data_IF_756304746282
#
_entry.id   IF_756304746282
#
_cell.length_a   1.000
_cell.length_b   1.000
_cell.length_c   1.000
_cell.angle_alpha   90.00
_cell.angle_beta   90.00
_cell.angle_gamma   90.00
#
_symmetry.space_group_name_H-M   'P 1'
#
loop_
_entity.id
_entity.type
_entity.pdbx_description
1 polymer ?
#
# COMPACT_ATOMS: atom_id res chain seq x y z
N UNK A 1 13.85 39.04 5.04
CA UNK A 1 12.83 38.39 3.91
C UNK A 1 12.10 37.12 4.65
N UNK A 2 11.05 36.98 5.54
CA UNK A 2 10.38 35.18 5.92
C UNK A 2 10.20 35.09 4.42
N UNK A 3 10.86 33.59 3.97
CA UNK A 3 10.04 33.06 3.16
C UNK A 3 8.71 32.78 3.35
N UNK A 4 7.50 33.24 3.09
CA UNK A 4 6.75 32.74 3.65
C UNK A 4 6.23 31.59 2.06
N UNK A 5 6.90 30.33 3.22
CA UNK A 5 6.75 28.77 2.33
C UNK A 5 4.92 28.98 2.11
N UNK A 6 5.09 29.06 0.52
CA UNK A 6 3.85 28.53 -0.02
C UNK A 6 3.59 27.19 -0.06
N UNK A 7 3.00 26.91 0.99
CA UNK A 7 2.77 25.39 1.21
C UNK A 7 1.75 24.55 -0.27
N UNK A 8 1.04 25.73 -0.27
CA UNK A 8 0.14 25.25 -1.83
C UNK A 8 0.67 24.83 -2.66
N UNK A 9 1.94 25.86 -3.20
CA UNK A 9 2.77 25.43 -4.27
C UNK A 9 3.28 23.80 -4.26
N UNK A 10 4.30 24.11 -3.04
CA UNK A 10 4.97 22.57 -2.63
C UNK A 10 5.03 21.80 -2.59
N UNK A 11 3.21 21.61 -2.08
CA UNK A 11 2.62 20.08 -1.79
C UNK A 11 1.72 19.72 -3.81
N UNK A 12 1.31 21.32 -4.00
CA UNK A 12 0.69 21.03 -5.68
C UNK A 12 1.93 20.04 -6.66
N UNK A 13 3.32 21.11 -6.32
CA UNK A 13 4.37 20.01 -6.84
C UNK A 13 4.79 18.95 -6.66
N UNK A 14 4.32 18.77 -5.59
CA UNK A 14 4.56 17.36 -4.77
C UNK A 14 3.42 16.23 -5.20
N UNK A 15 2.46 16.29 -5.85
CA UNK A 15 1.52 15.71 -6.56
C UNK A 15 1.70 14.83 -7.47
N UNK A 16 2.55 15.19 -8.17
CA UNK A 16 3.51 14.72 -9.21
C UNK A 16 3.96 13.33 -8.70
N UNK A 17 4.51 13.07 -7.62
CA UNK A 17 5.04 12.01 -7.14
C UNK A 17 3.97 10.69 -6.99
N UNK A 18 2.33 11.00 -6.60
CA UNK A 18 1.64 9.88 -6.83
C UNK A 18 1.16 9.86 -8.48
N UNK A 19 1.10 10.80 -9.46
CA UNK A 19 0.98 10.48 -10.54
C UNK A 19 2.10 9.83 -11.39
N UNK A 20 3.60 9.57 -10.99
CA UNK A 20 4.32 9.31 -11.71
C UNK A 20 4.25 7.37 -10.80
N UNK A 21 4.11 7.69 -9.75
CA UNK A 21 4.42 5.98 -8.94
C UNK A 21 2.96 4.99 -10.02
N UNK A 22 1.58 5.93 -10.02
CA UNK A 22 0.49 4.88 -10.25
C UNK A 22 0.61 4.90 -12.20
N UNK A 23 1.10 5.74 -12.73
CA UNK A 23 2.07 5.93 -14.16
C UNK A 23 2.87 4.81 -14.42
N UNK A 24 3.45 4.57 -13.71
CA UNK A 24 4.46 2.89 -13.57
C UNK A 24 3.91 2.33 -13.28
N UNK A 25 3.10 2.05 -12.12
CA UNK A 25 2.17 1.20 -11.78
C UNK A 25 1.05 0.23 -12.59
N UNK A 26 0.74 1.17 -13.42
CA UNK A 26 -0.17 1.14 -14.60
C UNK A 26 0.23 0.23 -15.60
N UNK A 27 1.64 0.57 -15.89
CA UNK A 27 2.73 -0.30 -16.87
C UNK A 27 2.84 -1.47 -16.17
N UNK A 28 3.28 -1.58 -15.08
CA UNK A 28 4.13 -3.02 -14.10
C UNK A 28 2.99 -3.85 -14.45
N UNK A 29 1.45 -3.03 -13.69
CA UNK A 29 0.28 -4.15 -13.46
C UNK A 29 0.06 -4.97 -14.91
N UNK A 30 -0.19 -4.24 -15.81
CA UNK A 30 -0.83 -4.58 -17.21
C UNK A 30 -0.05 -5.69 -17.48
N UNK A 31 1.50 -5.40 -18.26
CA UNK A 31 2.61 -5.83 -18.52
C UNK A 31 2.78 -7.25 -17.76
N UNK A 32 2.98 -7.25 -16.54
CA UNK A 32 3.28 -8.43 -15.95
C UNK A 32 2.02 -9.05 -15.99
N UNK A 33 0.88 -8.39 -15.52
CA UNK A 33 -0.34 -9.18 -15.60
C UNK A 33 -0.80 -10.54 -17.03
N UNK A 34 -0.22 -9.17 -18.33
CA UNK A 34 -0.28 -10.30 -19.61
C UNK A 34 0.24 -11.26 -19.23
N UNK A 35 1.91 -10.94 -19.26
CA UNK A 35 3.23 -12.21 -19.00
C UNK A 35 2.52 -13.18 -18.06
N UNK A 36 2.10 -13.27 -16.83
CA UNK A 36 1.85 -14.49 -15.76
C UNK A 36 0.74 -15.20 -16.27
N UNK A 37 -0.39 -14.40 -16.83
CA UNK A 37 -2.01 -15.09 -17.55
C UNK A 37 -1.60 -15.78 -18.72
N UNK A 38 -0.88 -15.40 -19.76
CA UNK A 38 -0.75 -15.86 -20.74
C UNK A 38 0.45 -17.15 -20.63
N UNK A 39 1.48 -17.30 -19.62
CA UNK A 39 2.15 -18.11 -19.41
C UNK A 39 1.53 -19.86 -18.28
N UNK A 40 0.46 -19.20 -17.47
CA UNK A 40 0.00 -19.91 -16.48
C UNK A 40 -1.42 -20.42 -17.33
N UNK A 41 -2.09 -19.40 -17.80
CA UNK A 41 -3.58 -20.46 -18.59
C UNK A 41 -2.99 -21.73 -19.71
N UNK A 42 -1.54 -21.02 -20.32
CA UNK A 42 -1.03 -21.67 -21.33
C UNK A 42 -0.65 -23.13 -20.85
N UNK A 43 0.08 -23.02 -19.89
CA UNK A 43 0.81 -24.33 -18.99
C UNK A 43 -0.18 -24.92 -18.66
N UNK A 44 -1.57 -24.39 -17.87
CA UNK A 44 -2.18 -25.51 -17.18
C UNK A 44 -3.40 -26.04 -18.09
N UNK A 45 -3.37 -25.34 -18.75
CA UNK A 45 -4.59 -26.33 -20.22
C UNK A 45 -3.59 -27.22 -21.04
N UNK A 46 -2.17 -26.61 -21.41
CA UNK A 46 -1.56 -27.66 -22.37
C UNK A 46 -1.03 -28.76 -21.14
N UNK A 47 -0.67 -28.50 -20.26
CA UNK A 47 0.11 -29.70 -19.11
C UNK A 47 -1.25 -30.50 -18.59
N UNK A 48 -2.20 -30.07 -17.62
CA UNK A 48 -3.09 -30.84 -17.02
C UNK A 48 -4.06 -31.23 -17.74
N UNK A 49 -4.73 -30.18 -18.49
CA UNK A 49 -6.03 -30.97 -19.26
C UNK A 49 -5.55 -32.03 -20.78
N UNK A 50 -4.89 -31.34 -21.45
CA UNK A 50 -4.34 -32.37 -22.63
C UNK A 50 -3.07 -32.99 -22.33
N UNK A 51 -1.98 -33.03 -21.87
CA UNK A 51 -1.07 -34.11 -22.02
C UNK A 51 -1.19 -34.82 -20.62
N UNK A 52 -2.25 -34.78 -19.40
CA UNK A 52 -2.52 -34.91 -18.09
C UNK A 52 -1.34 -35.43 -17.39
N UNK A 53 -0.24 -34.17 -17.59
CA UNK A 53 0.72 -34.44 -16.24
C UNK A 53 0.47 -33.18 -15.34
N UNK A 54 1.51 -33.58 -14.23
CA UNK A 54 0.93 -32.70 -12.89
C UNK A 54 1.47 -31.43 -13.35
N UNK A 55 0.81 -30.43 -12.51
CA UNK A 55 0.63 -28.71 -12.48
C UNK A 55 2.71 -29.12 -12.48
N UNK A 56 2.97 -27.25 -12.37
CA UNK A 56 4.61 -26.90 -12.73
C UNK A 56 5.39 -28.17 -13.20
N UNK A 57 4.94 -28.97 -13.39
CA UNK A 57 5.88 -30.64 -14.44
C UNK A 57 6.93 -29.82 -14.88
N UNK A 58 8.38 -30.40 -14.71
CA UNK A 58 9.31 -29.95 -15.37
C UNK A 58 9.23 -30.51 -16.86
N UNK A 59 8.91 -30.93 -17.49
CA UNK A 59 8.29 -31.44 -19.10
C UNK A 59 7.74 -30.31 -19.35
N UNK A 60 6.91 -29.63 -18.78
CA UNK A 60 6.04 -28.19 -19.59
C UNK A 60 7.01 -26.92 -19.73
N UNK A 61 7.27 -27.03 -21.37
CA UNK A 61 8.08 -25.74 -21.04
C UNK A 61 7.37 -24.41 -20.76
N UNK A 62 6.49 -24.48 -20.38
CA UNK A 62 5.70 -22.92 -19.54
C UNK A 62 6.01 -22.51 -18.49
N UNK A 63 6.28 -23.63 -17.72
CA UNK A 63 6.45 -24.06 -16.36
C UNK A 63 7.48 -22.40 -15.49
N UNK A 64 8.77 -22.64 -16.78
CA UNK A 64 9.65 -21.31 -16.36
C UNK A 64 8.68 -19.95 -16.14
N UNK A 65 8.10 -19.73 -17.43
CA UNK A 65 7.36 -18.43 -17.92
C UNK A 65 6.62 -18.15 -16.60
N UNK A 66 5.52 -19.20 -16.01
CA UNK A 66 4.04 -19.16 -15.39
C UNK A 66 4.90 -18.73 -14.18
N UNK A 67 6.52 -19.39 -13.35
CA UNK A 67 6.45 -19.25 -11.86
C UNK A 67 7.53 -17.29 -12.18
N UNK A 68 8.00 -16.98 -13.52
CA UNK A 68 9.00 -16.03 -13.32
C UNK A 68 7.71 -15.22 -13.58
N UNK A 69 6.37 -15.55 -13.94
CA UNK A 69 5.09 -14.38 -14.41
C UNK A 69 4.62 -14.34 -13.07
N UNK A 70 5.01 -14.91 -11.85
CA UNK A 70 3.78 -14.78 -10.56
C UNK A 70 5.14 -13.53 -9.83
N UNK A 71 6.59 -13.64 -10.13
CA UNK A 71 7.13 -12.69 -9.53
C UNK A 71 6.88 -11.08 -10.05
N UNK A 72 6.55 -11.39 -11.74
CA UNK A 72 6.83 -10.52 -12.45
C UNK A 72 5.44 -9.68 -12.28
N UNK A 73 4.41 -10.29 -11.93
CA UNK A 73 2.79 -9.46 -11.97
C UNK A 73 2.41 -9.96 -10.68
N UNK A 74 2.57 -10.87 -10.02
CA UNK A 74 1.51 -10.64 -8.55
C UNK A 74 2.68 -10.46 -7.59
N UNK A 75 4.06 -10.06 -7.73
CA UNK A 75 4.87 -9.17 -6.72
C UNK A 75 5.20 -7.79 -7.31
N UNK A 76 5.68 -7.62 -8.57
CA UNK A 76 6.10 -6.29 -8.90
C UNK A 76 4.85 -5.37 -9.16
N UNK A 77 4.13 -6.28 -10.09
CA UNK A 77 3.06 -5.63 -10.66
C UNK A 77 2.29 -4.94 -8.93
N UNK A 78 1.91 -5.95 -8.35
CA UNK A 78 1.23 -5.74 -6.92
C UNK A 78 1.92 -4.40 -6.08
N UNK A 79 3.57 -4.41 -6.01
CA UNK A 79 3.96 -3.71 -4.87
C UNK A 79 3.96 -1.98 -5.67
N UNK A 80 3.84 -2.02 -6.97
CA UNK A 80 4.04 -0.51 -7.78
C UNK A 80 2.57 -0.28 -7.64
N UNK A 81 1.32 -0.82 -7.53
CA UNK A 81 0.39 -0.82 -7.64
C UNK A 81 -0.10 0.00 -5.69
N UNK A 82 0.43 -0.77 -4.61
CA UNK A 82 -0.03 -0.31 -3.35
C UNK A 82 0.99 0.70 -3.41
N UNK A 83 2.10 0.87 -4.14
CA UNK A 83 2.79 2.67 -3.83
C UNK A 83 2.22 3.24 -4.32
N UNK A 84 1.76 3.33 -5.77
CA UNK A 84 1.18 4.10 -6.26
C UNK A 84 -0.34 4.75 -5.64
N UNK A 85 -0.93 3.97 -4.63
CA UNK A 85 -1.94 3.68 -3.93
C UNK A 85 -1.37 4.86 -2.79
N UNK A 86 -0.67 4.41 -1.85
CA UNK A 86 -0.01 5.29 -0.80
C UNK A 86 0.19 6.13 -0.87
N UNK A 87 0.94 6.91 -2.30
CA UNK A 87 1.75 7.70 -2.60
C UNK A 87 0.31 8.90 -3.04
N UNK A 88 -0.51 8.47 -3.76
CA UNK A 88 -1.98 9.45 -4.30
C UNK A 88 -2.72 10.03 -2.97
N UNK A 89 -2.74 8.56 -1.89
CA UNK A 89 -3.87 9.01 -0.79
C UNK A 89 -2.90 10.02 -0.06
N UNK A 90 -1.52 9.70 0.28
CA UNK A 90 -0.90 10.92 1.01
C UNK A 90 -0.58 12.01 0.08
N UNK A 91 -0.44 12.27 -0.80
CA UNK A 91 -0.04 13.83 -1.50
C UNK A 91 -2.04 14.44 -1.34
N UNK A 92 -2.97 13.53 -1.68
CA UNK A 92 -4.07 14.27 -1.85
C UNK A 92 -4.49 14.97 -0.53
N UNK A 93 -4.50 14.11 0.64
CA UNK A 93 -4.33 15.22 2.04
C UNK A 93 -3.45 15.87 2.11
N UNK A 94 -1.96 15.75 1.70
CA UNK A 94 -1.27 16.94 2.09
C UNK A 94 -1.93 18.22 1.21
N UNK A 95 -2.18 18.06 -0.13
CA UNK A 95 -2.90 19.37 -0.73
C UNK A 95 -4.01 19.83 -0.41
N UNK A 96 -4.74 18.77 -0.06
CA UNK A 96 -6.41 18.86 0.88
C UNK A 96 -6.05 19.98 2.37
N UNK A 97 -4.87 19.58 3.01
CA UNK A 97 -3.88 20.46 4.49
C UNK A 97 -3.75 21.87 3.99
N UNK A 98 -3.09 21.62 3.08
CA UNK A 98 -2.81 23.50 2.46
C UNK A 98 -4.06 24.48 2.73
N UNK A 99 -4.95 23.93 2.29
CA UNK A 99 -6.38 24.57 2.35
C UNK A 99 -6.79 25.11 3.71
N UNK A 100 -6.57 24.82 5.03
CA UNK A 100 -6.68 25.11 6.05
C UNK A 100 -5.96 25.50 6.84
N UNK A 101 -6.63 27.55 6.74
CA UNK A 101 -5.51 28.34 7.49
C UNK A 101 -4.92 28.01 9.04
N UNK A 102 -6.03 27.01 9.66
CA UNK A 102 -5.96 26.72 10.67
C UNK A 102 -4.61 25.61 11.14
N UNK A 103 -4.82 24.74 10.15
CA UNK A 103 -4.09 23.30 9.88
C UNK A 103 -2.47 24.06 9.62
N UNK A 104 -2.64 25.48 8.74
CA UNK A 104 -1.43 25.63 8.72
C UNK A 104 -0.49 26.41 9.84
N UNK A 105 -1.27 27.29 10.97
CA UNK A 105 -1.13 27.68 11.91
C UNK A 105 -1.00 26.97 12.97
N UNK A 106 -1.68 25.60 12.87
CA UNK A 106 -0.99 25.02 14.22
C UNK A 106 0.58 24.22 13.79
N UNK A 107 1.53 24.54 12.57
CA UNK A 107 2.09 24.11 12.50
C UNK A 107 2.87 23.21 11.62
N UNK A 108 4.31 23.05 11.02
CA UNK A 108 4.54 21.86 10.55
C UNK A 108 4.07 20.50 10.56
N UNK A 109 3.83 19.85 11.79
CA UNK A 109 3.63 18.70 12.11
C UNK A 109 2.20 18.32 12.04
N UNK A 110 1.46 19.45 12.18
CA UNK A 110 -0.14 18.69 11.63
C UNK A 110 -0.47 19.25 9.83
N UNK A 111 0.48 19.84 9.61
CA UNK A 111 0.26 20.11 7.84
C UNK A 111 0.90 18.68 7.08
N UNK A 112 1.73 17.56 7.77
CA UNK A 112 2.38 16.70 7.68
C UNK A 112 1.59 15.61 8.20
N UNK A 113 0.49 15.21 9.33
CA UNK A 113 -0.39 14.34 9.79
C UNK A 113 -0.54 13.30 9.03
N UNK A 114 -0.84 13.56 7.42
CA UNK A 114 -1.28 12.03 6.95
C UNK A 114 0.64 11.10 7.21
N UNK A 115 1.51 12.09 6.77
CA UNK A 115 3.04 10.77 7.01
C UNK A 115 2.79 10.18 8.73
N UNK A 116 2.61 11.28 9.47
CA UNK A 116 3.06 10.88 10.86
C UNK A 116 1.87 9.62 10.99
N UNK A 117 0.70 9.30 10.34
CA UNK A 117 -0.26 8.27 10.37
C UNK A 117 0.18 7.49 9.26
N UNK A 118 0.99 7.45 8.37
CA UNK A 118 1.64 6.61 7.80
C UNK A 118 2.79 5.99 8.61
N UNK A 119 3.95 6.52 9.37
CA UNK A 119 4.82 6.14 9.93
C UNK A 119 4.32 5.49 11.13
N UNK A 120 3.23 6.03 11.60
CA UNK A 120 2.24 4.90 13.03
C UNK A 120 2.28 4.05 12.35
N UNK A 121 1.66 3.66 11.04
CA UNK A 121 1.35 2.24 10.71
C UNK A 121 2.29 1.46 10.34
N UNK A 122 3.67 1.88 9.98
CA UNK A 122 4.96 0.62 9.99
C UNK A 122 5.06 0.58 11.06
N UNK A 123 4.89 0.99 12.21
CA UNK A 123 5.65 0.43 13.49
C UNK A 123 4.42 -0.37 14.02
N UNK A 124 2.92 0.02 13.62
CA UNK A 124 2.12 -1.14 14.05
C UNK A 124 2.10 -2.69 13.39
N UNK A 125 2.35 -2.25 12.30
CA UNK A 125 2.66 -3.47 11.23
C UNK A 125 3.78 -4.25 11.71
N UNK A 126 4.71 -3.41 11.63
CA UNK A 126 6.28 -4.41 12.65
C UNK A 126 5.89 -5.15 13.50
N UNK A 127 4.92 -4.82 14.49
CA UNK A 127 4.75 -5.01 16.04
C UNK A 127 3.67 -6.65 15.63
N UNK A 128 2.66 -6.23 14.73
CA UNK A 128 1.60 -7.41 14.28
C UNK A 128 2.29 -8.32 13.48
N UNK A 129 3.21 -8.30 12.60
CA UNK A 129 4.21 -8.79 11.99
C UNK A 129 5.03 -9.78 12.95
N UNK A 130 5.53 -8.83 14.29
CA UNK A 130 6.58 -9.77 15.07
C UNK A 130 5.31 -11.02 15.70
N UNK A 131 3.75 -10.39 16.08
CA UNK A 131 2.35 -11.21 16.85
C UNK A 131 2.56 -12.92 15.88
N UNK A 132 2.54 -12.37 14.47
CA UNK A 132 2.68 -14.00 13.59
C UNK A 132 3.54 -14.50 12.98
N UNK A 133 4.85 -14.02 13.51
CA UNK A 133 5.92 -14.85 13.28
C UNK A 133 6.76 -15.49 13.98
N UNK A 134 6.72 -14.49 15.83
CA UNK A 134 7.17 -14.99 17.19
C UNK A 134 6.14 -15.66 17.95
N UNK A 135 5.25 -14.83 18.19
CA UNK A 135 4.36 -15.41 19.30
C UNK A 135 2.89 -16.48 18.80
N UNK A 136 2.40 -16.57 17.86
CA UNK A 136 1.54 -17.09 17.06
C UNK A 136 2.06 -17.74 15.49
N UNK A 137 3.21 -18.31 15.37
CA UNK A 137 3.45 -18.76 14.11
C UNK A 137 2.34 -20.10 13.74
N UNK A 138 2.27 -20.10 12.12
CA UNK A 138 1.40 -21.10 11.23
C UNK A 138 2.17 -22.14 11.67
N UNK A 139 1.48 -23.39 12.63
CA UNK A 139 1.89 -24.78 12.56
C UNK A 139 1.02 -25.77 11.75
N UNK A 140 0.26 -25.63 11.41
CA UNK A 140 -0.96 -26.65 10.54
C UNK A 140 -1.25 -25.56 9.26
N UNK A 141 -1.40 -25.65 7.84
CA UNK A 141 -1.93 -25.31 7.08
C UNK A 141 -3.56 -24.59 7.50
N UNK A 142 -3.95 -25.52 8.10
CA UNK A 142 -5.50 -24.62 8.53
C UNK A 142 -5.14 -23.77 9.30
N UNK A 143 -4.52 -23.50 9.74
CA UNK A 143 -3.64 -22.51 10.62
C UNK A 143 -3.57 -20.88 9.55
N UNK A 144 -2.92 -21.26 8.03
CA UNK A 144 -2.88 -20.42 7.21
C UNK A 144 -3.38 -18.70 7.66
N UNK A 145 -5.09 -19.20 7.30
CA UNK A 145 -5.91 -18.45 7.18
C UNK A 145 -6.05 -17.23 8.42
N UNK A 146 -6.54 -18.15 9.21
CA UNK A 146 -6.66 -17.58 10.67
C UNK A 146 -5.39 -16.40 11.15
N UNK A 147 -4.47 -16.87 11.26
CA UNK A 147 -3.41 -16.12 11.63
C UNK A 147 -3.33 -14.91 10.07
N UNK A 148 -3.27 -15.13 9.62
CA UNK A 148 -3.46 -13.84 8.33
C UNK A 148 -4.80 -13.08 8.55
N UNK A 149 -5.63 -13.89 9.12
CA UNK A 149 -7.03 -12.80 9.18
C UNK A 149 -6.92 -12.06 10.71
N UNK A 150 -5.82 -12.72 11.60
CA UNK A 150 -5.99 -12.00 12.91
C UNK A 150 -4.91 -10.88 12.88
N UNK A 151 -3.78 -10.80 11.82
CA UNK A 151 -3.02 -9.75 11.37
C UNK A 151 -4.13 -8.68 11.09
N UNK A 152 -4.59 -8.49 9.86
CA UNK A 152 -5.69 -7.63 9.79
C UNK A 152 -6.47 -6.69 10.88
N UNK A 153 -7.14 -7.87 11.67
CA UNK A 153 -7.73 -7.53 13.11
C UNK A 153 -7.10 -6.52 13.75
N UNK A 154 -5.57 -7.42 14.23
CA UNK A 154 -5.40 -6.80 15.49
C UNK A 154 -4.27 -5.27 14.90
N UNK A 155 -4.52 -5.13 13.81
CA UNK A 155 -3.15 -3.74 12.82
C UNK A 155 -4.74 -2.93 12.83
N UNK A 156 -5.81 -2.99 12.72
CA UNK A 156 -7.26 -2.31 12.68
C UNK A 156 -7.58 -2.15 14.12
N UNK A 157 -7.28 -2.55 14.86
CA UNK A 157 -7.63 -2.41 16.60
C UNK A 157 -6.34 -1.38 17.13
N UNK A 158 -5.45 -1.92 16.71
CA UNK A 158 -3.75 -1.04 17.32
C UNK A 158 -4.08 0.06 16.78
N UNK A 159 -4.50 0.97 15.04
CA UNK A 159 -4.36 1.73 14.55
C UNK A 159 -5.81 2.54 14.70
N UNK A 160 -6.84 2.18 15.13
CA UNK A 160 -8.08 2.73 15.79
C UNK A 160 -6.92 3.63 16.90
N UNK A 161 -7.01 2.65 17.84
CA UNK A 161 -6.60 3.55 19.34
C UNK A 161 -5.53 4.44 19.05
N UNK A 162 -4.59 3.73 18.00
CA UNK A 162 -3.42 5.03 18.27
C UNK A 162 -3.70 6.43 16.99
N UNK A 163 -4.49 6.23 16.38
CA UNK A 163 -4.90 7.25 15.51
C UNK A 163 -5.76 8.22 16.10
N UNK A 164 -6.57 8.23 17.54
CA UNK A 164 -6.91 9.18 18.14
C UNK A 164 -6.21 9.75 19.30
N UNK A 165 -5.14 9.57 19.18
CA UNK A 165 -4.40 10.62 20.37
C UNK A 165 -3.32 11.50 19.65
N UNK A 166 -2.80 10.81 18.54
CA UNK A 166 -1.92 11.25 17.33
C UNK A 166 -2.75 12.61 16.59
N UNK A 167 -4.15 12.67 16.61
CA UNK A 167 -4.95 13.40 15.74
C UNK A 167 -5.50 14.10 17.00
N UNK A 168 -5.38 13.74 18.22
CA UNK A 168 -5.49 14.89 18.73
C UNK A 168 -4.15 15.98 19.37
N UNK A 169 -3.07 15.50 19.58
CA UNK A 169 -1.54 15.71 19.82
C UNK A 169 -1.15 16.95 18.56
N UNK A 170 -1.77 16.71 17.07
CA UNK A 170 -1.28 17.10 16.08
C UNK A 170 -2.14 18.21 15.37
N UNK A 171 -3.70 17.52 15.46
CA UNK A 171 -4.20 18.51 14.73
C UNK A 171 -4.84 19.71 15.98
N UNK A 172 -5.56 21.05 15.48
CA UNK A 172 -5.75 21.93 16.14
C UNK A 172 -7.32 21.72 16.50
N UNK A 173 -8.04 21.76 17.87
CA UNK A 173 -8.97 21.36 18.64
C UNK A 173 -10.46 22.28 17.20
N UNK A 174 -10.42 22.72 16.28
CA UNK A 174 -11.06 23.12 15.50
C UNK A 174 -10.46 23.75 14.03
N UNK A 175 -11.08 23.44 12.92
CA UNK A 175 -10.14 24.03 11.52
C UNK A 175 -11.27 23.61 10.15
N UNK A 176 -11.25 24.19 9.34
CA UNK A 176 -12.14 24.01 8.57
C UNK A 176 -11.22 23.83 6.92
N UNK A 177 -11.88 22.95 6.56
CA UNK A 177 -11.56 22.40 5.15
C UNK A 177 -12.28 23.01 4.12
N UNK A 178 -11.86 23.54 3.04
CA UNK A 178 -12.54 23.95 1.84
C UNK A 178 -13.30 25.27 2.08
N UNK A 179 -13.06 26.09 2.88
CA UNK A 179 -13.88 26.91 3.39
C UNK A 179 -15.78 26.56 4.20
N UNK A 180 -15.75 25.39 4.47
CA UNK A 180 -16.64 25.03 5.26
C UNK A 180 -16.01 24.84 6.53
N UNK A 181 -16.67 25.36 7.83
CA UNK A 181 -16.38 25.20 9.32
C UNK A 181 -17.58 24.85 9.82
#
# INVERSE_FOLDING_TARGET
>A
VPLSTDYKKLFEAISGYGLGGSSIAMFGRVGGGIYTKAADVGADLAGKVVENIPEDDPRNPATIADNVGDNVGDVAGMGSDLFGSLAEATCACLVISTQSPEIIAAGWPAVLFPLVITATGVFVSAMVSFLATHVWPVKKEKDVETVLKVQLFASTLLMTVLVIPVAMWLLPSSFSIGGFV
#
